data_IF_717607504628
#
_entry.id   IF_717607504628
#
_cell.length_a   1.000
_cell.length_b   1.000
_cell.length_c   1.000
_cell.angle_alpha   90.00
_cell.angle_beta   90.00
_cell.angle_gamma   90.00
#
_symmetry.space_group_name_H-M   'P 1'
#
loop_
_entity.id
_entity.type
_entity.pdbx_description
1 polymer ?
#
# COMPACT_ATOMS: atom_id res chain seq x y z
N UNK A 1 11.50 -99.85 61.71
CA UNK A 1 13.13 -99.68 61.37
C UNK A 1 13.51 -98.76 60.46
N UNK A 2 14.89 -98.42 61.10
CA UNK A 2 15.61 -97.16 60.99
C UNK A 2 15.03 -96.65 58.84
N UNK A 3 14.83 -95.25 58.58
CA UNK A 3 15.61 -94.35 57.80
C UNK A 3 16.31 -94.90 56.44
N UNK A 4 16.53 -93.91 55.54
CA UNK A 4 16.21 -93.32 54.76
C UNK A 4 16.89 -93.35 53.21
N UNK A 5 16.36 -92.59 51.88
CA UNK A 5 17.31 -92.20 51.50
C UNK A 5 16.63 -91.21 50.39
N UNK A 6 16.63 -89.53 50.53
CA UNK A 6 17.67 -88.91 49.65
C UNK A 6 17.76 -88.83 48.40
N UNK A 7 17.56 -87.02 47.87
CA UNK A 7 17.06 -86.93 46.55
C UNK A 7 15.64 -86.49 46.03
N UNK A 8 15.32 -85.15 46.03
CA UNK A 8 16.05 -84.30 45.21
C UNK A 8 15.40 -82.63 45.25
N UNK A 9 16.10 -82.25 45.62
CA UNK A 9 15.89 -81.08 45.91
C UNK A 9 16.02 -80.30 44.43
N UNK A 10 15.58 -79.37 43.86
CA UNK A 10 16.11 -78.82 42.57
C UNK A 10 14.73 -78.77 41.53
N UNK A 11 14.31 -78.21 40.92
CA UNK A 11 13.01 -78.48 39.88
C UNK A 11 11.99 -77.81 40.00
N UNK A 12 11.47 -76.95 41.18
CA UNK A 12 9.92 -76.49 40.87
C UNK A 12 10.57 -74.91 41.45
N UNK A 13 11.18 -74.60 40.34
CA UNK A 13 10.72 -73.23 39.48
C UNK A 13 9.76 -73.26 38.76
N UNK A 14 8.60 -72.90 39.12
CA UNK A 14 7.06 -73.21 38.59
C UNK A 14 7.26 -72.56 37.83
N UNK A 15 7.54 -73.57 36.24
CA UNK A 15 7.65 -72.38 35.25
C UNK A 15 5.64 -71.99 34.87
N UNK A 16 6.11 -70.58 34.71
CA UNK A 16 4.96 -69.71 34.30
C UNK A 16 4.10 -70.68 33.13
N UNK A 17 2.65 -71.18 33.07
CA UNK A 17 1.95 -71.69 32.07
C UNK A 17 2.20 -70.46 30.75
N UNK A 18 2.59 -71.04 29.71
CA UNK A 18 3.20 -70.18 28.80
C UNK A 18 2.15 -69.15 27.75
N UNK A 19 0.84 -69.87 28.09
CA UNK A 19 -0.19 -68.74 27.82
C UNK A 19 -0.25 -67.35 28.62
N UNK A 20 -0.10 -67.82 30.45
CA UNK A 20 0.16 -66.72 31.18
C UNK A 20 1.22 -65.92 31.13
N UNK A 21 2.69 -66.13 30.33
CA UNK A 21 3.86 -65.53 30.15
C UNK A 21 3.16 -64.52 28.52
N UNK A 22 2.74 -65.55 27.70
CA UNK A 22 2.10 -64.30 27.24
C UNK A 22 1.42 -63.28 27.26
N UNK A 23 0.69 -63.19 28.01
CA UNK A 23 -0.40 -62.27 27.86
C UNK A 23 0.53 -60.70 29.25
N UNK A 24 1.59 -61.53 29.94
CA UNK A 24 2.22 -60.41 30.49
C UNK A 24 3.39 -60.08 29.81
N UNK A 25 3.66 -60.54 29.15
CA UNK A 25 4.92 -59.79 28.02
C UNK A 25 3.82 -58.84 27.39
N UNK A 26 2.68 -59.15 26.56
CA UNK A 26 1.43 -58.17 26.62
C UNK A 26 1.31 -57.15 26.97
N UNK A 27 1.30 -57.31 28.28
CA UNK A 27 0.50 -56.51 29.26
C UNK A 27 1.84 -55.21 29.49
N UNK A 28 3.34 -56.15 29.76
CA UNK A 28 4.83 -54.95 29.63
C UNK A 28 4.66 -54.43 28.86
N UNK A 29 4.56 -55.05 26.93
CA UNK A 29 4.58 -53.77 26.12
C UNK A 29 3.80 -52.93 25.89
N UNK A 30 2.19 -53.10 26.35
CA UNK A 30 1.09 -52.07 26.58
C UNK A 30 1.58 -51.07 27.65
N UNK A 31 2.27 -51.41 28.66
CA UNK A 31 2.80 -50.59 29.91
C UNK A 31 3.90 -49.49 29.04
N UNK A 32 4.62 -50.02 28.59
CA UNK A 32 5.87 -49.20 28.08
C UNK A 32 4.88 -48.09 27.03
N UNK A 33 4.19 -49.24 25.91
CA UNK A 33 3.62 -48.01 24.83
C UNK A 33 3.05 -46.66 25.64
N UNK A 34 2.42 -46.76 26.64
CA UNK A 34 1.63 -46.08 27.58
C UNK A 34 2.57 -45.18 28.14
N UNK A 35 3.00 -45.46 28.53
CA UNK A 35 4.58 -44.61 29.40
C UNK A 35 5.31 -43.91 27.98
N UNK A 36 5.54 -44.46 27.25
CA UNK A 36 5.92 -43.38 25.82
C UNK A 36 4.97 -42.60 25.17
N UNK A 37 3.80 -42.79 25.16
CA UNK A 37 2.52 -42.04 24.92
C UNK A 37 2.55 -40.91 26.11
N UNK A 38 2.57 -41.06 27.36
CA UNK A 38 2.48 -40.09 27.81
C UNK A 38 3.58 -38.79 27.92
N UNK A 39 4.58 -39.51 28.03
CA UNK A 39 5.90 -38.90 27.13
C UNK A 39 5.82 -37.74 26.10
N UNK A 40 5.27 -38.63 25.04
CA UNK A 40 5.61 -37.89 23.83
C UNK A 40 4.21 -36.99 24.08
N UNK A 41 3.21 -36.83 24.80
CA UNK A 41 2.21 -36.25 25.00
C UNK A 41 2.62 -35.25 25.60
N UNK A 42 3.37 -35.47 26.91
CA UNK A 42 3.67 -34.50 27.45
C UNK A 42 4.62 -33.34 27.00
N UNK A 43 5.50 -33.73 26.02
CA UNK A 43 6.50 -33.27 24.81
C UNK A 43 5.61 -32.57 23.95
N UNK A 44 4.70 -32.72 23.48
CA UNK A 44 4.11 -32.39 22.75
C UNK A 44 3.43 -30.94 22.81
N UNK A 45 2.66 -31.32 24.28
CA UNK A 45 1.93 -30.19 25.07
C UNK A 45 3.01 -29.39 25.40
N UNK A 46 4.15 -29.44 26.16
CA UNK A 46 5.46 -28.40 26.53
C UNK A 46 5.47 -27.83 25.37
N UNK A 47 5.38 -27.75 24.09
CA UNK A 47 6.07 -27.38 22.66
C UNK A 47 5.09 -26.58 22.32
N UNK A 48 2.74 -26.94 22.36
CA UNK A 48 2.55 -26.29 22.06
C UNK A 48 2.10 -25.06 22.88
N UNK A 49 2.62 -25.33 24.11
CA UNK A 49 2.77 -24.37 25.10
C UNK A 49 3.61 -23.11 24.82
N UNK A 50 5.05 -23.83 24.30
CA UNK A 50 5.86 -22.61 23.60
C UNK A 50 5.91 -22.29 22.85
N UNK A 51 5.14 -22.11 21.58
CA UNK A 51 4.87 -22.15 20.60
C UNK A 51 3.66 -20.84 20.64
N UNK A 52 2.52 -20.76 21.31
CA UNK A 52 1.80 -20.34 22.16
C UNK A 52 2.27 -18.85 22.76
N UNK A 53 3.08 -19.17 23.40
CA UNK A 53 3.95 -18.59 24.34
C UNK A 53 4.43 -17.23 23.30
N UNK A 54 5.34 -17.50 22.38
CA UNK A 54 5.90 -16.82 21.25
C UNK A 54 5.03 -16.34 20.23
N UNK A 55 4.33 -16.76 20.01
CA UNK A 55 3.41 -16.04 19.05
C UNK A 55 2.41 -15.26 19.61
N UNK A 56 2.01 -15.63 20.98
CA UNK A 56 1.02 -14.46 21.66
C UNK A 56 2.36 -12.96 21.66
N UNK A 57 3.76 -13.33 21.88
CA UNK A 57 4.71 -12.45 22.35
C UNK A 57 5.07 -11.88 20.77
N UNK A 58 5.15 -12.21 20.01
CA UNK A 58 4.82 -12.04 18.90
C UNK A 58 3.76 -10.79 18.30
N UNK A 59 2.44 -11.41 18.16
CA UNK A 59 1.70 -10.60 17.89
C UNK A 59 1.34 -9.03 19.40
N UNK A 60 2.32 -9.06 20.53
CA UNK A 60 2.01 -8.14 21.21
C UNK A 60 3.14 -7.28 20.91
N UNK A 61 4.05 -7.75 20.70
CA UNK A 61 5.41 -6.53 20.40
C UNK A 61 5.13 -6.04 18.54
N UNK A 62 4.08 -6.73 17.68
CA UNK A 62 3.58 -5.95 16.91
C UNK A 62 2.58 -4.99 16.84
N UNK A 63 1.24 -5.67 17.54
CA UNK A 63 0.90 -4.85 18.16
C UNK A 63 1.35 -3.52 19.28
N UNK A 64 2.66 -3.95 19.93
CA UNK A 64 3.01 -2.59 20.51
C UNK A 64 4.21 -1.54 19.51
N UNK A 65 4.52 -2.09 18.06
CA UNK A 65 4.74 -1.70 17.14
C UNK A 65 4.21 -0.66 15.99
N UNK A 66 2.82 -1.23 16.42
CA UNK A 66 2.05 -0.82 15.24
C UNK A 66 1.27 0.42 15.79
N UNK A 67 0.60 0.37 17.12
CA UNK A 67 0.17 0.89 17.94
C UNK A 67 -1.25 1.87 17.21
N UNK A 68 -0.97 3.08 17.08
CA UNK A 68 -1.13 3.89 17.06
C UNK A 68 -0.61 5.00 16.02
N UNK A 69 0.66 4.24 15.04
CA UNK A 69 1.32 5.06 14.05
C UNK A 69 0.55 5.23 13.07
N UNK A 70 -0.20 4.46 12.26
CA UNK A 70 -1.60 4.51 11.49
C UNK A 70 -2.03 5.82 11.24
N UNK A 71 -2.80 5.74 12.22
CA UNK A 71 -3.71 6.93 12.96
C UNK A 71 -2.73 8.41 12.65
N UNK A 72 -1.73 8.19 13.42
CA UNK A 72 -1.13 9.53 13.87
C UNK A 72 -0.31 9.28 12.62
N UNK A 73 -0.04 9.20 11.40
CA UNK A 73 0.28 8.74 10.15
C UNK A 73 -0.54 9.33 9.14
N UNK A 74 -1.63 9.31 9.56
CA UNK A 74 -3.03 9.87 8.67
C UNK A 74 -2.75 11.05 7.90
N UNK A 75 -2.80 12.03 8.48
CA UNK A 75 -2.72 13.35 8.65
C UNK A 75 -1.31 13.91 7.29
N UNK A 76 -0.32 12.62 6.89
CA UNK A 76 0.42 12.49 5.96
C UNK A 76 0.00 11.86 4.87
N UNK A 77 -1.12 11.02 4.69
CA UNK A 77 -1.02 10.53 3.71
C UNK A 77 -2.27 10.98 3.02
N UNK A 78 -3.50 11.57 3.77
CA UNK A 78 -4.42 12.79 3.53
C UNK A 78 -3.87 13.65 2.79
N UNK A 79 -2.78 14.76 3.13
CA UNK A 79 -1.78 15.79 2.77
C UNK A 79 -1.59 15.49 1.68
N UNK A 80 -1.09 14.26 0.92
CA UNK A 80 -0.47 13.82 -0.11
C UNK A 80 -0.98 13.85 -1.07
N UNK A 81 -2.57 12.86 -0.59
CA UNK A 81 -3.54 12.88 -1.61
C UNK A 81 -3.91 14.00 -1.96
N UNK A 82 -4.16 15.40 -1.12
CA UNK A 82 -4.41 16.45 -1.37
C UNK A 82 -3.57 17.15 -2.62
N UNK A 83 -2.26 16.68 -2.36
CA UNK A 83 -1.24 17.47 -3.03
C UNK A 83 -1.30 16.89 -4.75
N UNK A 84 -1.12 15.38 -4.49
CA UNK A 84 -1.31 14.81 -5.82
C UNK A 84 -3.03 15.12 -6.88
N UNK A 85 -3.98 15.77 -5.92
CA UNK A 85 -5.32 16.04 -6.63
C UNK A 85 -4.99 17.58 -7.31
N UNK A 86 -4.25 18.64 -5.96
CA UNK A 86 -4.09 19.70 -6.68
C UNK A 86 -3.09 19.75 -8.18
N UNK A 87 -1.78 18.50 -7.78
CA UNK A 87 -0.87 18.78 -8.73
C UNK A 87 -1.68 18.70 -10.13
N UNK A 88 -3.12 17.51 -10.55
CA UNK A 88 -3.69 17.58 -11.63
C UNK A 88 -4.66 19.07 -11.96
N UNK A 89 -5.23 19.34 -11.31
CA UNK A 89 -5.74 20.33 -11.34
C UNK A 89 -5.18 21.39 -12.18
N UNK A 90 -3.44 21.93 -11.25
CA UNK A 90 -2.58 22.74 -12.24
C UNK A 90 -2.22 22.30 -13.18
N UNK A 91 -1.89 20.81 -13.65
CA UNK A 91 -1.68 20.89 -14.86
C UNK A 91 -2.74 20.49 -15.72
N UNK A 92 -3.75 20.49 -15.12
CA UNK A 92 -4.90 20.72 -15.98
C UNK A 92 -5.03 22.12 -16.72
N UNK A 93 -5.27 22.70 -15.94
CA UNK A 93 -5.37 24.20 -15.75
C UNK A 93 -4.11 25.00 -16.52
N UNK A 94 -3.29 24.02 -16.52
CA UNK A 94 -2.19 24.67 -17.06
C UNK A 94 -2.23 24.09 -18.76
N UNK A 95 -2.26 23.38 -19.04
CA UNK A 95 -2.58 22.60 -20.72
C UNK A 95 -3.87 23.45 -21.08
N UNK A 96 -4.61 24.19 -20.67
CA UNK A 96 -5.85 24.57 -21.05
C UNK A 96 -5.61 26.41 -21.34
N UNK A 97 -4.40 27.00 -20.43
CA UNK A 97 -3.64 28.18 -20.47
C UNK A 97 -3.12 28.27 -22.08
N UNK A 98 -1.92 26.90 -22.09
CA UNK A 98 -1.07 26.81 -23.44
C UNK A 98 -2.25 26.61 -24.69
N UNK A 99 -3.24 26.26 -24.70
CA UNK A 99 -4.46 25.91 -25.64
C UNK A 99 -4.70 27.19 -26.36
N UNK A 100 -4.72 28.19 -24.94
CA UNK A 100 -5.62 29.21 -24.95
C UNK A 100 -4.50 30.18 -25.57
N UNK A 101 -3.13 30.45 -25.05
CA UNK A 101 -1.62 31.14 -25.81
C UNK A 101 -1.48 30.47 -27.20
N UNK A 102 -1.87 28.94 -27.73
CA UNK A 102 -2.10 28.67 -28.98
C UNK A 102 -2.74 29.69 -30.29
N UNK A 103 -4.37 29.47 -29.47
CA UNK A 103 -5.34 29.98 -30.73
C UNK A 103 -5.06 31.23 -30.31
N UNK A 104 -4.54 32.00 -28.93
CA UNK A 104 -4.86 33.81 -29.87
C UNK A 104 -3.06 34.14 -31.00
N UNK A 105 -2.38 33.02 -30.62
CA UNK A 105 -1.29 33.11 -31.59
C UNK A 105 -1.49 32.73 -33.13
N UNK A 106 -2.72 31.85 -32.86
CA UNK A 106 -3.16 31.71 -34.56
C UNK A 106 -3.96 32.90 -34.91
N UNK A 107 -4.71 33.20 -33.86
CA UNK A 107 -5.73 34.65 -34.26
C UNK A 107 -5.03 35.75 -34.64
N UNK A 108 -3.75 35.89 -34.17
CA UNK A 108 -3.41 36.74 -34.26
C UNK A 108 -2.27 36.52 -35.57
N UNK A 109 -2.25 35.80 -36.42
CA UNK A 109 -1.50 35.16 -37.43
C UNK A 109 -2.50 35.67 -38.39
N UNK A 110 -4.17 35.43 -38.35
CA UNK A 110 -4.75 35.16 -39.11
C UNK A 110 -5.30 36.46 -39.42
N UNK A 111 -5.32 37.95 -38.38
CA UNK A 111 -4.94 39.43 -38.65
C UNK A 111 -3.87 39.54 -39.66
N UNK A 112 -2.59 39.07 -39.25
CA UNK A 112 -1.54 39.75 -39.88
C UNK A 112 -1.64 39.23 -41.57
N UNK A 113 -2.04 37.94 -41.88
CA UNK A 113 -2.30 37.84 -43.31
C UNK A 113 -3.63 38.47 -43.83
N UNK A 114 -4.27 38.88 -43.17
CA UNK A 114 -5.59 39.41 -43.68
C UNK A 114 -5.07 40.87 -44.13
N UNK A 115 -4.02 41.57 -42.59
CA UNK A 115 -3.76 42.55 -43.44
C UNK A 115 -2.54 42.96 -44.74
N UNK A 116 -1.26 41.83 -44.70
CA UNK A 116 -0.66 41.40 -45.69
C UNK A 116 -1.15 41.31 -46.77
N UNK A 117 -2.85 40.52 -47.05
CA UNK A 117 -3.14 40.36 -48.50
C UNK A 117 -3.97 41.89 -48.78
N UNK A 118 -3.78 42.83 -48.30
CA UNK A 118 -4.54 44.28 -48.55
C UNK A 118 -3.66 45.11 -49.07
N UNK A 119 -2.24 44.41 -48.74
CA UNK A 119 -0.95 45.68 -48.98
C UNK A 119 -0.50 45.39 -50.93
N UNK A 120 -1.45 44.64 -51.44
CA UNK A 120 -0.89 44.41 -52.82
C UNK A 120 -1.62 45.36 -53.85
N UNK A 121 -0.65 46.10 -54.62
CA UNK A 121 -1.37 47.33 -55.84
C UNK A 121 -2.80 46.73 -56.22
N UNK A 122 -3.83 47.36 -55.94
CA UNK A 122 -5.14 46.60 -56.98
C UNK A 122 -6.39 46.30 -56.10
N UNK A 123 -6.10 45.48 -54.91
CA UNK A 123 -7.62 45.15 -54.03
C UNK A 123 -8.14 46.19 -53.40
N UNK A 124 -9.26 46.69 -53.96
CA UNK A 124 -10.10 47.28 -53.45
C UNK A 124 -10.68 46.55 -51.69
N UNK A 125 -11.22 47.34 -50.38
CA UNK A 125 -11.67 46.83 -49.46
C UNK A 125 -12.77 46.62 -50.24
N UNK A 126 -13.54 45.65 -49.83
CA UNK A 126 -14.30 45.57 -50.17
C UNK A 126 -15.46 44.78 -49.13
N UNK A 127 -16.61 44.75 -48.90
CA UNK A 127 -17.69 44.33 -47.66
C UNK A 127 -16.85 42.73 -47.49
N UNK A 128 -16.99 42.08 -47.93
CA UNK A 128 -16.31 40.71 -47.77
C UNK A 128 -15.00 40.72 -46.91
N UNK A 129 -14.30 41.61 -47.21
CA UNK A 129 -12.83 41.78 -46.68
C UNK A 129 -12.95 42.39 -45.41
N UNK A 130 -13.87 43.43 -45.46
CA UNK A 130 -14.00 43.79 -43.65
C UNK A 130 -14.78 43.08 -42.94
N UNK A 131 -15.66 42.15 -43.69
CA UNK A 131 -16.36 40.86 -42.81
C UNK A 131 -14.87 39.87 -42.16
N UNK A 132 -14.37 39.78 -42.95
CA UNK A 132 -13.25 39.05 -42.57
C UNK A 132 -12.58 39.46 -41.68
N UNK A 133 -11.68 41.05 -41.55
CA UNK A 133 -11.17 41.18 -40.81
C UNK A 133 -11.34 41.57 -39.78
N UNK A 134 -12.70 42.11 -39.46
CA UNK A 134 -13.80 41.86 -38.23
C UNK A 134 -13.73 40.63 -37.37
N UNK A 135 -14.01 40.17 -38.21
CA UNK A 135 -13.97 38.20 -37.63
C UNK A 135 -12.86 37.87 -36.65
N UNK A 136 -11.59 38.42 -37.56
CA UNK A 136 -10.43 37.86 -37.45
C UNK A 136 -9.79 38.63 -36.18
N UNK A 137 -9.86 40.22 -36.11
CA UNK A 137 -10.16 40.93 -35.09
C UNK A 137 -10.94 40.60 -33.29
N UNK A 138 -12.33 40.07 -33.91
CA UNK A 138 -13.06 39.84 -32.85
C UNK A 138 -12.74 38.23 -31.97
N UNK A 139 -11.82 37.34 -32.94
CA UNK A 139 -11.64 36.02 -32.35
C UNK A 139 -10.18 36.70 -31.67
N UNK A 140 -9.11 37.56 -32.23
CA UNK A 140 -7.93 38.07 -31.16
C UNK A 140 -8.88 38.55 -29.49
N UNK A 141 -9.34 38.85 -29.47
CA UNK A 141 -10.05 39.68 -28.59
C UNK A 141 -10.49 38.92 -27.84
N UNK A 142 -11.27 37.53 -28.05
CA UNK A 142 -12.06 36.24 -27.41
C UNK A 142 -11.03 35.64 -26.96
N UNK A 143 -9.53 35.10 -27.71
CA UNK A 143 -8.54 34.25 -27.23
C UNK A 143 -8.27 34.94 -26.55
N UNK A 144 -7.32 36.32 -26.15
CA UNK A 144 -6.65 36.97 -25.33
C UNK A 144 -7.43 37.56 -23.70
N UNK A 145 -8.90 37.14 -24.25
CA UNK A 145 -9.65 36.78 -22.74
C UNK A 145 -9.86 35.61 -22.18
N UNK A 146 -9.97 34.60 -22.73
CA UNK A 146 -9.64 33.45 -22.46
C UNK A 146 -8.14 32.80 -22.20
N UNK A 147 -6.79 33.69 -22.62
CA UNK A 147 -5.57 33.10 -22.33
C UNK A 147 -5.59 33.87 -21.28
N UNK A 148 -6.19 35.39 -20.52
CA UNK A 148 -6.13 35.71 -19.41
C UNK A 148 -6.84 34.64 -18.12
N UNK A 149 -7.85 34.83 -18.89
CA UNK A 149 -8.16 33.78 -17.51
C UNK A 149 -8.37 32.65 -17.10
N UNK A 150 -7.30 31.59 -18.28
CA UNK A 150 -6.75 30.61 -18.44
C UNK A 150 -5.53 30.86 -17.45
N UNK A 151 -4.69 32.05 -17.71
CA UNK A 151 -3.54 32.67 -16.90
C UNK A 151 -3.71 32.63 -15.19
N UNK A 152 -4.79 33.19 -15.03
CA UNK A 152 -5.38 32.95 -13.71
C UNK A 152 -5.68 31.84 -13.19
N UNK A 153 -6.46 31.09 -13.73
CA UNK A 153 -6.68 29.57 -13.18
C UNK A 153 -5.46 29.28 -12.51
N UNK A 154 -4.26 28.94 -13.69
CA UNK A 154 -2.92 28.17 -13.85
C UNK A 154 -2.34 28.66 -12.43
N UNK A 155 -2.37 30.22 -12.50
CA UNK A 155 -1.92 30.67 -11.00
C UNK A 155 -2.20 30.50 -9.92
N UNK A 156 -3.59 30.52 -9.94
CA UNK A 156 -4.48 29.89 -8.54
C UNK A 156 -3.60 28.18 -8.03
N UNK A 157 -4.48 27.45 -9.64
CA UNK A 157 -4.34 26.18 -9.01
C UNK A 157 -2.43 25.62 -8.74
N UNK A 158 -2.02 26.23 -9.24
CA UNK A 158 -0.33 26.22 -8.91
C UNK A 158 -0.14 26.73 -7.58
N UNK A 159 -0.76 27.93 -6.85
CA UNK A 159 -0.36 28.31 -5.80
C UNK A 159 -0.74 27.35 -4.59
N UNK A 160 -2.17 26.75 -4.96
CA UNK A 160 -2.49 25.42 -3.74
C UNK A 160 -1.82 24.10 -4.18
N UNK A 161 -1.63 23.77 -5.03
CA UNK A 161 -0.45 23.08 -5.13
C UNK A 161 0.75 22.78 -3.91
N UNK A 162 1.35 24.26 -4.23
CA UNK A 162 2.26 24.29 -3.60
C UNK A 162 2.15 24.63 -2.28
N UNK A 163 0.73 25.13 -1.66
CA UNK A 163 0.53 25.06 -0.41
C UNK A 163 0.33 23.47 0.07
N UNK A 164 -0.60 22.85 -0.48
CA UNK A 164 -0.79 21.09 -0.26
C UNK A 164 1.01 20.45 -0.35
N UNK A 165 1.48 20.73 -1.12
CA UNK A 165 3.45 20.14 -0.99
C UNK A 165 3.88 20.66 0.28
N UNK A 166 3.93 22.12 0.60
CA UNK A 166 4.72 22.71 1.61
C UNK A 166 3.76 21.91 3.01
N UNK A 167 2.62 21.82 3.15
CA UNK A 167 1.97 20.86 3.85
C UNK A 167 2.52 19.46 4.10
N UNK A 168 2.46 18.79 2.76
CA UNK A 168 2.99 17.48 2.98
C UNK A 168 4.66 17.44 3.65
N UNK A 169 5.58 18.64 3.15
CA UNK A 169 6.83 18.45 3.96
C UNK A 169 6.55 19.14 5.01
N UNK A 170 6.03 19.70 5.20
CA UNK A 170 6.21 19.91 6.70
C UNK A 170 5.62 18.77 7.59
N UNK A 171 4.49 17.52 7.28
CA UNK A 171 4.02 16.79 7.91
C UNK A 171 5.18 15.77 7.98
N UNK A 172 5.59 15.63 6.48
CA UNK A 172 6.75 14.26 6.56
C UNK A 172 8.10 14.91 7.92
N UNK A 173 8.28 16.04 8.00
CA UNK A 173 9.83 16.42 8.90
C UNK A 173 8.76 16.01 10.40
N UNK A 174 7.51 16.26 10.55
CA UNK A 174 7.38 16.22 12.23
C UNK A 174 7.09 14.57 12.49
N UNK A 175 6.18 13.96 10.92
CA UNK A 175 5.69 12.19 11.39
C UNK A 175 6.68 11.63 11.27
N UNK A 176 8.22 12.28 11.01
CA UNK A 176 8.81 10.91 10.64
C UNK A 176 8.85 9.81 10.83
N UNK A 177 8.88 9.35 12.35
CA UNK A 177 8.82 8.02 12.99
C UNK A 177 7.50 7.07 12.65
N UNK A 178 6.06 7.95 12.99
CA UNK A 178 4.89 7.18 12.13
C UNK A 178 4.97 7.04 11.05
N UNK A 179 5.66 7.77 10.47
CA UNK A 179 5.98 7.17 8.56
C UNK A 179 6.01 6.00 8.76
N UNK A 180 7.61 5.95 8.85
CA UNK A 180 8.80 5.09 8.64
C UNK A 180 7.80 3.49 9.21
N UNK A 181 7.37 3.90 10.40
CA UNK A 181 6.51 2.32 10.79
C UNK A 181 5.44 2.28 10.11
N UNK A 182 4.36 3.49 9.48
CA UNK A 182 3.03 2.89 8.93
C UNK A 182 3.35 2.28 7.64
N UNK A 183 5.14 2.61 7.17
CA UNK A 183 5.01 2.02 5.74
C UNK A 183 4.81 0.86 5.83
N UNK A 184 4.90 -0.26 6.68
CA UNK A 184 5.09 -1.73 6.25
C UNK A 184 3.61 -1.77 6.59
N UNK A 185 2.77 -1.19 6.89
CA UNK A 185 1.15 -1.73 6.80
C UNK A 185 0.15 -1.00 5.75
N UNK A 186 1.08 0.24 4.88
CA UNK A 186 0.31 1.26 4.66
C UNK A 186 0.35 0.89 2.62
N UNK A 187 1.77 0.50 2.72
CA UNK A 187 2.06 -0.07 1.16
C UNK A 187 2.02 -0.97 0.62
N UNK A 188 0.96 -1.72 1.38
CA UNK A 188 0.94 -3.55 0.73
C UNK A 188 -0.67 -3.00 0.56
#
# INVERSE_FOLDING_TARGET
>A
MLSPTSGVADDLEEAVDPRVQVELETLNSATDDINKLEVDLDEARAAFRQLLMESTRRIDELARKLGSCIERARPYYEARLRAKEALHEAQAAAVRFERANSAHAAAKEMVFLAEEGLKPEGRTFDHAWQEMLNHATMRVNESERERTLGEAEHRRTSLKYQEAEQRVQYLQKELKRPIAKSRYVCCR
#
